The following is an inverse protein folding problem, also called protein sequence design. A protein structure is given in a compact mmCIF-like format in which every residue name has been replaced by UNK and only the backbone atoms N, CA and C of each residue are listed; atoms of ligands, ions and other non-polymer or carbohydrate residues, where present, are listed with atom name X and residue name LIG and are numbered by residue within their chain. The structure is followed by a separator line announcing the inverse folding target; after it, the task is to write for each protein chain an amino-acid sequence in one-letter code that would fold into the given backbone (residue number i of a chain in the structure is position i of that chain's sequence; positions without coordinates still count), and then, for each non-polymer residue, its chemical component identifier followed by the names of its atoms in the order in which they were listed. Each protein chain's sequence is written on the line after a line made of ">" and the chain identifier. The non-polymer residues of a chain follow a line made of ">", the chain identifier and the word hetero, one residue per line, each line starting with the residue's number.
data_IF_238093632739
#
_entry.id   IF_238093632739
#
_cell.length_a   1.000
_cell.length_b   1.000
_cell.length_c   1.000
_cell.angle_alpha   90.00
_cell.angle_beta   90.00
_cell.angle_gamma   90.00
#
_symmetry.space_group_name_H-M   'P 1'
#
loop_
_entity.id
_entity.type
_entity.pdbx_description
1 polymer ?
#
# COMPACT_ATOMS: atom_id res chain seq x y z
N UNK A 1 -8.42 -6.50 16.39
CA UNK A 1 -9.31 -6.35 17.27
C UNK A 1 -9.64 -4.95 18.28
N UNK A 2 -8.55 -4.45 18.80
CA UNK A 2 -8.63 -3.31 19.13
C UNK A 2 -8.88 -1.82 17.94
N UNK A 3 -8.39 -2.33 17.24
CA UNK A 3 -8.48 -1.11 16.05
C UNK A 3 -9.89 -0.94 15.63
N UNK A 4 -10.24 -2.19 15.72
CA UNK A 4 -12.34 -2.15 14.94
C UNK A 4 -12.80 -1.42 16.06
N UNK A 5 -12.40 -1.37 17.84
CA UNK A 5 -13.01 -0.77 18.58
C UNK A 5 -13.10 0.77 19.05
N UNK A 6 -11.87 1.48 18.53
CA UNK A 6 -11.74 2.76 18.87
C UNK A 6 -11.99 3.54 17.84
N UNK A 7 -12.44 2.89 16.90
CA UNK A 7 -13.00 3.93 15.65
C UNK A 7 -11.77 4.27 14.57
N UNK A 8 -10.92 3.30 14.71
CA UNK A 8 -9.91 3.55 13.16
C UNK A 8 -11.18 3.21 12.28
N UNK A 9 -10.97 3.89 10.97
CA UNK A 9 -11.28 4.00 9.83
C UNK A 9 -10.34 3.34 8.34
N UNK A 10 -9.52 3.39 8.32
CA UNK A 10 -8.23 3.87 7.54
C UNK A 10 -7.47 3.33 8.02
N UNK A 11 -6.32 2.63 7.35
CA UNK A 11 -4.76 1.79 7.52
C UNK A 11 -4.01 1.98 6.08
N UNK A 12 -2.67 2.01 6.33
CA UNK A 12 -2.39 1.95 5.25
C UNK A 12 -1.11 0.29 5.59
N UNK A 13 -0.31 -0.17 4.73
CA UNK A 13 0.78 -0.49 5.08
C UNK A 13 2.07 0.11 5.61
N UNK A 14 2.58 0.12 6.36
CA UNK A 14 3.72 0.71 6.97
C UNK A 14 5.26 -0.21 6.30
N UNK A 15 6.22 0.19 7.55
CA UNK A 15 7.32 -0.64 6.79
C UNK A 15 7.28 -2.45 7.19
N UNK A 16 7.10 -2.57 8.37
CA UNK A 16 7.10 -3.86 9.02
C UNK A 16 5.91 -4.87 9.12
N UNK A 17 4.94 -4.56 7.98
CA UNK A 17 3.97 -5.02 7.54
C UNK A 17 4.17 -6.46 6.51
N UNK A 18 5.35 -6.28 5.67
CA UNK A 18 6.23 -7.50 4.91
C UNK A 18 7.13 -8.30 5.98
N UNK A 19 7.53 -8.25 7.10
CA UNK A 19 7.86 -8.62 7.97
C UNK A 19 6.97 -10.36 8.64
N UNK A 20 6.35 -10.13 8.81
CA UNK A 20 4.60 -11.38 8.78
C UNK A 20 4.71 -12.17 7.27
N UNK A 21 4.24 -13.06 7.53
CA UNK A 21 4.11 -13.90 6.48
C UNK A 21 2.78 -13.64 5.56
N UNK A 22 2.59 -13.44 4.26
CA UNK A 22 1.86 -13.36 3.66
C UNK A 22 0.23 -13.22 3.56
N UNK A 23 -0.01 -14.85 3.60
CA UNK A 23 -1.14 -14.96 4.27
C UNK A 23 -1.70 -14.63 5.43
N UNK A 24 -0.73 -14.54 6.49
CA UNK A 24 -1.10 -14.21 7.83
C UNK A 24 -1.40 -12.62 7.61
N UNK A 25 -1.17 -11.54 6.62
CA UNK A 25 -1.20 -10.47 6.68
C UNK A 25 -2.70 -10.46 5.66
N UNK A 26 -2.78 -11.28 4.53
CA UNK A 26 -3.89 -11.06 3.88
C UNK A 26 -5.09 -11.20 4.90
N UNK A 27 -5.28 -12.78 5.78
CA UNK A 27 -5.69 -12.67 7.01
C UNK A 27 -5.99 -11.45 8.39
N UNK A 28 -5.09 -10.79 8.17
CA UNK A 28 -5.40 -9.60 9.22
C UNK A 28 -5.89 -8.79 8.13
N UNK A 29 -5.97 -8.39 7.11
CA UNK A 29 -6.53 -7.32 5.96
C UNK A 29 -8.27 -7.78 6.39
N UNK A 30 -8.29 -9.48 6.35
CA UNK A 30 -9.93 -9.34 6.38
C UNK A 30 -10.73 -9.37 7.83
N UNK A 31 -9.58 -8.95 8.48
CA UNK A 31 -10.30 -8.95 10.28
C UNK A 31 -10.64 -7.92 10.58
N UNK A 32 -9.80 -7.06 10.28
CA UNK A 32 -10.02 -5.48 10.16
C UNK A 32 -11.28 -4.52 9.46
N UNK A 33 -12.18 -3.80 10.02
CA UNK A 33 -13.63 -3.56 9.50
C UNK A 33 -13.41 -2.38 8.79
N UNK A 34 -12.37 -1.57 9.07
CA UNK A 34 -12.03 0.24 8.22
C UNK A 34 -11.53 -0.36 6.65
N UNK A 35 -11.50 0.46 6.21
CA UNK A 35 -10.40 0.18 4.71
C UNK A 35 -8.72 0.32 5.04
N UNK A 36 -8.35 -0.88 4.12
CA UNK A 36 -6.96 -0.71 3.65
C UNK A 36 -6.87 0.18 2.54
N UNK A 37 -5.93 1.19 2.42
CA UNK A 37 -5.61 1.99 1.39
C UNK A 37 -3.91 1.74 0.89
N UNK A 38 -3.75 1.62 -0.42
CA UNK A 38 -2.24 1.30 -0.68
C UNK A 38 -2.25 1.53 -2.11
N UNK A 39 -1.60 2.73 -2.86
CA UNK A 39 -1.31 3.16 -3.86
C UNK A 39 0.26 2.73 -4.87
N UNK A 40 0.45 1.82 -4.10
CA UNK A 40 1.94 1.64 -5.15
C UNK A 40 2.73 0.75 -4.46
N UNK A 41 1.44 -0.70 -4.54
CA UNK A 41 1.58 -2.23 -4.77
C UNK A 41 0.46 -2.62 -5.43
N UNK A 42 0.01 -1.73 -6.67
CA UNK A 42 -0.89 -2.00 -7.41
C UNK A 42 -1.43 -4.38 -7.80
N UNK A 43 0.26 -4.74 -7.79
CA UNK A 43 -0.03 -6.15 -8.03
C UNK A 43 -0.70 -7.17 -6.62
N UNK A 44 -0.54 -6.09 -5.29
CA UNK A 44 -0.76 -6.88 -4.14
C UNK A 44 -2.22 -7.42 -4.18
N UNK A 45 -2.58 -8.70 -3.78
CA UNK A 45 -3.78 -9.45 -3.43
C UNK A 45 -4.34 -9.93 -2.45
N UNK A 46 -5.17 -9.13 -1.48
CA UNK A 46 -6.34 -8.43 -1.83
C UNK A 46 -6.39 -7.33 -3.14
N UNK A 47 -7.15 -6.84 -3.96
CA UNK A 47 -7.02 -5.70 -4.62
C UNK A 47 -7.30 -4.61 -3.60
N UNK A 48 -6.51 -3.16 -3.23
CA UNK A 48 -6.75 -2.67 -2.20
C UNK A 48 -6.93 -1.02 -3.03
N UNK A 49 -7.69 -0.04 -2.17
CA UNK A 49 -7.67 1.54 -2.90
C UNK A 49 -6.41 1.71 -2.86
N UNK A 50 -6.18 2.84 -3.74
CA UNK A 50 -4.97 3.59 -3.77
C UNK A 50 -5.52 4.82 -2.82
N UNK A 51 -6.19 5.38 -3.08
CA UNK A 51 -6.90 6.45 -2.06
C UNK A 51 -8.65 5.99 -1.66
N UNK A 52 -8.98 7.26 -1.22
CA UNK A 52 -10.71 7.70 -0.18
C UNK A 52 -10.68 8.45 -0.03
N UNK A 53 -11.93 9.27 0.11
CA UNK A 53 -12.06 10.51 -0.05
C UNK A 53 -13.85 10.44 0.84
N UNK A 54 -13.68 11.21 1.64
CA UNK A 54 -14.76 11.62 2.92
C UNK A 54 -15.25 12.83 2.67
N UNK A 55 -16.52 13.00 2.92
CA UNK A 55 -17.18 14.37 3.35
C UNK A 55 -17.49 14.11 4.37
N UNK A 56 -16.98 15.65 5.37
CA UNK A 56 -17.42 15.57 6.47
C UNK A 56 -18.98 16.70 6.65
N UNK A 57 -19.80 16.18 7.47
CA UNK A 57 -20.56 16.99 7.82
C UNK A 57 -20.82 17.62 9.12
N UNK A 58 -20.96 18.85 9.66
CA UNK A 58 -21.34 19.61 10.63
C UNK A 58 -22.15 18.55 11.80
N UNK A 59 -22.69 18.84 13.05
CA UNK A 59 -23.33 18.54 13.87
C UNK A 59 -25.12 19.14 13.84
N UNK A 60 -24.98 20.04 13.11
CA UNK A 60 -26.21 20.74 12.48
C UNK A 60 -26.62 19.75 10.68
N UNK A 61 -25.83 18.50 10.56
CA UNK A 61 -25.93 17.97 9.68
C UNK A 61 -25.66 19.04 8.39
N UNK A 62 -25.52 20.26 8.52
CA UNK A 62 -25.06 20.75 7.02
C UNK A 62 -23.64 20.39 6.90
N UNK A 63 -23.87 19.98 5.17
CA UNK A 63 -22.04 19.63 4.87
C UNK A 63 -21.69 21.07 4.84
N UNK A 64 -20.83 20.94 5.27
CA UNK A 64 -19.34 22.00 5.58
C UNK A 64 -18.58 21.26 4.69
N UNK A 65 -18.29 22.30 3.73
CA UNK A 65 -17.71 21.61 2.47
C UNK A 65 -16.15 21.08 2.79
N UNK A 66 -15.59 20.55 3.62
CA UNK A 66 -14.14 20.04 3.74
C UNK A 66 -14.18 18.76 3.16
N UNK A 67 -13.77 18.27 2.01
CA UNK A 67 -13.40 17.01 1.98
C UNK A 67 -12.04 16.45 2.17
N UNK A 68 -11.78 15.42 3.13
CA UNK A 68 -10.32 14.97 3.13
C UNK A 68 -9.96 13.46 2.34
N UNK A 69 -8.80 13.66 1.96
CA UNK A 69 -8.59 12.34 0.86
C UNK A 69 -7.40 11.59 1.97
N UNK A 70 -7.57 10.46 1.95
CA UNK A 70 -6.48 9.49 2.26
C UNK A 70 -5.65 9.19 1.30
N UNK A 71 -4.14 8.64 1.07
CA UNK A 71 -3.62 7.82 0.37
C UNK A 71 -2.41 6.92 1.13
N UNK A 72 -2.59 6.18 1.37
CA UNK A 72 -1.28 5.16 1.76
C UNK A 72 -0.22 4.41 0.77
N UNK A 73 0.61 4.74 1.13
CA UNK A 73 2.06 4.54 0.11
C UNK A 73 2.99 3.80 1.60
N UNK A 74 3.17 2.39 1.03
CA UNK A 74 4.25 1.48 1.78
C UNK A 74 5.72 1.35 1.49
N UNK A 75 6.73 2.11 2.31
CA UNK A 75 8.01 2.47 2.05
C UNK A 75 8.41 1.33 2.50
N UNK A 76 8.24 -0.14 2.89
CA UNK A 76 8.91 -1.28 2.07
C UNK A 76 8.97 -1.78 0.70
N UNK A 77 7.66 -1.08 0.52
CA UNK A 77 7.74 -1.64 -1.88
C UNK A 77 8.58 -0.29 -2.07
N UNK A 78 8.73 0.83 -1.80
CA UNK A 78 9.99 1.43 -2.41
C UNK A 78 10.74 1.32 -2.27
N UNK A 79 11.48 1.02 -0.99
CA UNK A 79 12.34 0.55 -1.00
C UNK A 79 12.78 -1.00 -2.09
N UNK A 80 12.03 -1.73 -1.74
CA UNK A 80 12.43 -2.84 -2.98
C UNK A 80 12.24 -2.45 -4.37
N UNK A 81 11.70 -1.35 -4.94
CA UNK A 81 11.66 -0.91 -6.01
C UNK A 81 13.01 -0.15 -6.59
N UNK A 82 13.86 0.47 -5.90
CA UNK A 82 15.02 1.65 -5.65
C UNK A 82 15.99 0.23 -5.58
N UNK A 83 15.80 -0.82 -4.97
CA UNK A 83 17.03 -1.78 -4.49
C UNK A 83 16.94 -2.80 -5.40
N UNK A 84 15.74 -2.81 -6.42
CA UNK A 84 15.81 -3.77 -7.60
C UNK A 84 15.82 -3.70 -8.97
N UNK A 85 16.03 -2.19 -9.20
CA UNK A 85 15.95 -1.57 -10.40
C UNK A 85 17.00 -1.39 -10.94
N UNK A 86 18.18 -0.72 -10.31
CA UNK A 86 19.69 -1.12 -10.45
C UNK A 86 20.42 -2.65 -10.58
N UNK A 87 19.77 -3.69 -10.15
CA UNK A 87 20.31 -4.73 -9.91
C UNK A 87 19.93 -5.66 -11.74
N UNK A 88 18.52 -5.37 -11.92
CA UNK A 88 18.19 -6.02 -13.27
C UNK A 88 18.30 -5.36 -14.32
N UNK A 89 18.80 -4.20 -14.34
CA UNK A 89 19.38 -3.04 -15.17
C UNK A 89 20.57 -3.78 -15.34
N UNK A 90 22.11 -4.06 -14.42
CA UNK A 90 22.69 -4.36 -14.30
C UNK A 90 23.07 -5.70 -15.00
N UNK A 91 21.84 -6.81 -14.95
CA UNK A 91 21.89 -8.11 -15.17
C UNK A 91 21.78 -7.89 -17.11
N UNK A 92 20.62 -7.31 -16.95
CA UNK A 92 20.73 -7.11 -18.65
C UNK A 92 21.63 -6.14 -19.67
N UNK A 93 22.22 -5.43 -18.69
CA UNK A 93 23.85 -5.03 -19.70
C UNK A 93 24.52 -5.87 -19.60
N UNK A 94 24.52 -7.20 -18.47
CA UNK A 94 25.78 -8.25 -18.39
C UNK A 94 25.42 -9.18 -19.51
N UNK A 95 24.29 -9.49 -19.61
CA UNK A 95 23.78 -10.94 -20.97
C UNK A 95 23.87 -10.02 -22.15
N UNK A 96 23.83 -8.43 -22.17
CA UNK A 96 24.07 -8.43 -24.06
C UNK A 96 24.94 -8.01 -24.24
N UNK A 97 26.22 -7.92 -23.53
CA UNK A 97 27.83 -7.71 -23.47
C UNK A 97 27.89 -9.26 -23.72
N UNK A 98 27.40 -10.32 -23.64
CA UNK A 98 27.70 -11.71 -23.98
C UNK A 98 27.15 -12.23 -25.44
N UNK A 99 26.03 -11.96 -25.60
CA UNK A 99 25.40 -11.86 -26.71
C UNK A 99 26.15 -11.20 -27.59
N UNK A 100 26.29 -10.01 -27.43
CA UNK A 100 27.88 -9.19 -28.79
C UNK A 100 28.80 -9.80 -28.96
N UNK A 101 29.34 -10.63 -27.98
CA UNK A 101 30.74 -11.38 -28.25
C UNK A 101 30.83 -12.62 -28.79
N UNK A 102 29.95 -12.86 -29.41
CA UNK A 102 30.19 -14.29 -30.01
C UNK A 102 29.52 -14.07 -31.50
#
# INVERSE_FOLDING_TARGET
>A
ELMNSVGVTHVCFGNHESDVPYESLKQRIGEFKGKWINSNMPEFDPKLPEFDVLSLTDEAGVADARRWGYSGCSLAALTAATTLAPTIARARSAAARRASSR
#
